data_IF_648232697426
#
_entry.id   IF_648232697426
#
_cell.length_a   1.000
_cell.length_b   1.000
_cell.length_c   1.000
_cell.angle_alpha   90.00
_cell.angle_beta   90.00
_cell.angle_gamma   90.00
#
_symmetry.space_group_name_H-M   'P 1'
#
loop_
_entity.id
_entity.type
_entity.pdbx_description
1 polymer ?
#
# COMPACT_ATOMS: atom_id res chain seq x y z
N UNK A 1 7.07 -3.94 8.80
CA UNK A 1 5.64 -3.86 8.15
C UNK A 1 4.61 -2.88 9.40
N UNK A 2 4.59 -2.84 10.55
CA UNK A 2 3.52 -1.67 11.00
C UNK A 2 4.17 -0.29 11.03
N UNK A 3 5.39 -0.18 10.62
CA UNK A 3 5.85 1.47 10.40
C UNK A 3 4.95 1.57 8.78
N UNK A 4 5.71 1.29 7.65
CA UNK A 4 5.13 0.95 6.36
C UNK A 4 3.69 1.14 6.64
N UNK A 5 3.01 0.71 7.57
CA UNK A 5 1.09 0.26 7.26
C UNK A 5 0.54 1.40 8.03
N UNK A 6 1.72 2.83 8.68
CA UNK A 6 1.45 4.18 8.73
C UNK A 6 0.20 4.64 7.36
N UNK A 7 0.66 4.63 6.16
CA UNK A 7 0.17 5.01 5.26
C UNK A 7 -1.38 4.33 5.37
N UNK A 8 -1.78 3.79 5.99
CA UNK A 8 -3.25 3.64 6.10
C UNK A 8 -4.10 4.77 6.76
N UNK A 9 -2.91 5.73 7.87
CA UNK A 9 -3.68 6.45 8.07
C UNK A 9 -3.78 8.27 7.82
N UNK A 10 -2.16 7.80 7.26
CA UNK A 10 -1.94 9.21 6.14
C UNK A 10 -2.87 9.14 4.74
N UNK A 11 -3.02 8.37 4.28
CA UNK A 11 -3.69 8.36 2.87
C UNK A 11 -5.01 9.23 3.20
N UNK A 12 -5.96 8.91 4.07
CA UNK A 12 -6.67 9.90 4.35
C UNK A 12 -7.13 11.31 5.09
N UNK A 13 -5.85 11.37 5.17
CA UNK A 13 -5.47 12.68 5.67
C UNK A 13 -4.71 13.34 4.49
N UNK A 14 -4.39 12.75 3.89
CA UNK A 14 -3.54 13.71 2.30
C UNK A 14 -4.43 13.80 1.07
N UNK A 15 -5.63 12.90 1.27
CA UNK A 15 -6.75 12.69 0.67
C UNK A 15 -7.93 14.19 0.82
N UNK A 16 -7.87 14.25 2.04
CA UNK A 16 -8.63 15.49 2.28
C UNK A 16 -7.78 16.63 1.99
N UNK A 17 -6.55 16.45 2.29
CA UNK A 17 -5.74 17.96 2.30
C UNK A 17 -5.37 18.30 0.67
N UNK A 18 -5.24 17.33 0.00
CA UNK A 18 -4.81 17.06 -1.37
C UNK A 18 -6.06 17.18 -2.37
N UNK A 19 -6.50 16.13 -2.49
CA UNK A 19 -7.62 15.85 -3.53
C UNK A 19 -8.68 16.23 -2.57
N UNK A 20 -9.02 17.14 -1.51
CA UNK A 20 -10.48 17.70 -1.58
C UNK A 20 -11.49 16.37 -1.31
N UNK A 21 -11.28 15.47 -1.19
CA UNK A 21 -12.22 13.84 -1.05
C UNK A 21 -12.52 14.75 0.27
N UNK A 22 -13.46 13.88 0.87
CA UNK A 22 -14.15 13.83 2.01
C UNK A 22 -14.25 11.67 2.29
N UNK A 23 -13.27 11.36 2.77
CA UNK A 23 -13.13 10.23 3.35
C UNK A 23 -14.68 9.69 4.04
N UNK A 24 -15.23 8.49 3.52
CA UNK A 24 -16.48 7.94 4.50
C UNK A 24 -15.89 7.96 5.89
N UNK A 25 -16.93 8.22 6.81
CA UNK A 25 -16.64 8.30 8.19
C UNK A 25 -16.30 6.61 8.29
N UNK A 26 -16.39 5.39 7.98
CA UNK A 26 -15.98 4.51 7.98
C UNK A 26 -14.89 4.20 7.83
N UNK A 27 -13.88 5.27 7.14
CA UNK A 27 -12.45 5.02 7.08
C UNK A 27 -11.68 5.14 8.08
N UNK A 28 -11.86 5.89 9.27
CA UNK A 28 -11.78 6.48 10.41
C UNK A 28 -11.41 5.14 11.27
N UNK A 29 -12.65 4.37 11.72
CA UNK A 29 -12.34 3.68 12.55
C UNK A 29 -11.74 2.04 12.19
N UNK A 30 -12.30 2.27 10.86
CA UNK A 30 -11.36 1.10 9.83
C UNK A 30 -9.78 0.88 10.00
N UNK A 31 -9.47 2.50 9.55
CA UNK A 31 -7.54 2.86 10.20
C UNK A 31 -7.14 2.42 10.75
N UNK A 32 -7.98 2.78 12.20
CA UNK A 32 -7.57 2.48 13.47
C UNK A 32 -7.19 0.94 13.75
N UNK A 33 -8.22 0.34 13.36
CA UNK A 33 -8.54 -1.14 13.42
C UNK A 33 -7.63 -1.79 12.24
N UNK A 34 -7.13 -1.02 11.53
CA UNK A 34 -6.19 -2.09 10.75
C UNK A 34 -4.80 -1.59 11.16
N UNK A 35 -4.60 -0.20 11.44
CA UNK A 35 -3.09 -0.56 12.23
C UNK A 35 -2.87 -0.72 13.55
N UNK A 36 -3.98 -1.01 14.35
CA UNK A 36 -3.71 -2.14 15.53
C UNK A 36 -3.57 -3.90 14.85
N UNK A 37 -3.98 -3.96 14.01
CA UNK A 37 -4.08 -5.57 12.70
C UNK A 37 -2.49 -5.74 12.68
N UNK A 38 -2.20 -4.23 12.49
CA UNK A 38 -0.54 -4.19 11.56
C UNK A 38 0.41 -4.61 12.75
N UNK A 39 0.15 -3.42 13.95
CA UNK A 39 0.90 -3.59 15.14
C UNK A 39 0.97 -4.92 15.83
N UNK A 40 0.04 -5.76 16.06
CA UNK A 40 -0.14 -6.89 16.31
C UNK A 40 0.74 -7.74 15.41
N UNK A 41 0.26 -7.54 13.95
CA UNK A 41 0.81 -8.89 13.23
C UNK A 41 2.55 -8.55 13.17
N UNK A 42 3.21 -7.39 13.43
CA UNK A 42 4.38 -7.21 13.45
C UNK A 42 5.24 -7.41 14.83
N UNK A 43 4.21 -8.14 15.82
CA UNK A 43 4.86 -8.27 16.93
C UNK A 43 4.77 -7.15 17.90
N UNK A 44 4.45 -6.16 17.67
CA UNK A 44 4.52 -4.82 18.33
C UNK A 44 5.75 -3.81 18.24
N UNK A 45 6.03 -3.10 18.68
CA UNK A 45 6.99 -1.71 19.05
C UNK A 45 8.23 -2.41 19.85
N UNK A 46 9.18 -2.76 19.31
CA UNK A 46 10.16 -3.22 20.21
C UNK A 46 11.29 -2.52 20.09
N UNK A 47 12.16 -2.84 21.24
CA UNK A 47 13.42 -2.08 21.04
C UNK A 47 13.49 -0.53 20.76
N UNK A 48 14.77 0.35 20.65
CA UNK A 48 14.71 2.53 20.80
C UNK A 48 14.91 2.10 19.04
N UNK A 49 13.80 3.51 19.16
CA UNK A 49 13.94 4.27 17.41
C UNK A 49 15.48 4.38 17.10
N UNK A 50 15.54 3.82 15.65
CA UNK A 50 16.76 3.93 14.83
C UNK A 50 16.10 4.96 14.09
N UNK A 51 17.24 5.55 13.08
CA UNK A 51 17.16 6.28 12.32
C UNK A 51 16.47 5.89 10.75
N UNK A 52 16.49 4.46 10.74
CA UNK A 52 16.21 4.20 9.99
C UNK A 52 14.43 3.72 10.12
N UNK A 53 13.86 3.76 11.66
CA UNK A 53 12.16 3.94 11.60
C UNK A 53 11.93 5.28 11.13
N UNK A 54 12.59 6.07 11.68
CA UNK A 54 12.30 7.64 10.96
C UNK A 54 12.02 7.69 9.71
N UNK A 55 12.97 7.33 8.62
CA UNK A 55 12.92 6.47 7.01
C UNK A 55 11.63 5.95 6.89
N UNK A 56 11.39 4.87 7.08
CA UNK A 56 10.57 3.93 7.15
C UNK A 56 9.27 4.74 7.25
N UNK A 57 9.34 5.45 8.24
CA UNK A 57 7.62 6.48 8.46
C UNK A 57 7.62 7.59 7.17
N UNK A 58 8.74 8.04 7.06
CA UNK A 58 8.73 9.38 5.92
C UNK A 58 7.96 8.66 4.71
N UNK A 59 8.70 7.34 4.23
CA UNK A 59 8.11 6.48 3.34
C UNK A 59 6.79 6.09 3.23
N UNK A 60 6.22 5.84 4.42
CA UNK A 60 4.56 5.86 4.41
C UNK A 60 3.72 6.81 4.11
N UNK A 61 4.64 8.00 4.54
CA UNK A 61 3.95 9.32 3.60
C UNK A 61 4.18 9.17 2.64
N UNK A 62 5.42 8.71 2.12
CA UNK A 62 5.48 9.14 0.56
C UNK A 62 4.61 8.32 -0.11
N UNK A 63 4.57 6.68 0.33
CA UNK A 63 3.52 5.82 -0.48
C UNK A 63 1.75 6.59 -0.09
N UNK A 64 1.41 6.97 0.99
CA UNK A 64 0.36 7.20 0.86
C UNK A 64 -0.38 8.38 0.08
N UNK A 65 0.85 9.28 -0.28
CA UNK A 65 1.46 10.94 -1.45
C UNK A 65 0.82 10.15 -2.63
N UNK A 66 1.58 8.83 -3.23
CA UNK A 66 1.60 8.26 -4.29
C UNK A 66 0.44 7.78 -4.51
N UNK A 67 -0.61 6.90 -3.57
CA UNK A 67 -1.94 6.62 -3.29
C UNK A 67 -2.86 7.47 -4.01
N UNK A 68 -2.91 8.90 -3.20
CA UNK A 68 -4.01 9.87 -3.55
C UNK A 68 -3.45 10.71 -4.79
N UNK A 69 -2.30 10.11 -5.31
CA UNK A 69 -2.09 11.26 -6.54
C UNK A 69 -2.28 10.09 -7.88
N UNK A 70 -1.67 9.15 -7.83
CA UNK A 70 -2.26 8.28 -8.87
C UNK A 70 -3.65 8.01 -8.46
N UNK A 71 -4.68 7.75 -7.57
CA UNK A 71 -6.09 8.15 -7.37
C UNK A 71 -6.90 9.41 -8.05
N UNK A 72 -6.07 10.57 -7.94
CA UNK A 72 -6.45 11.30 -8.88
C UNK A 72 -6.29 12.02 -9.94
N UNK A 73 -4.97 11.06 -10.53
CA UNK A 73 -4.32 11.32 -11.97
C UNK A 73 -5.25 9.67 -12.97
N UNK A 74 -5.31 9.02 -12.09
CA UNK A 74 -6.32 8.01 -13.08
C UNK A 74 -7.59 8.25 -12.97
N UNK A 75 -8.17 8.96 -12.35
CA UNK A 75 -9.55 9.56 -12.74
C UNK A 75 -9.78 10.99 -13.38
N UNK A 76 -8.43 11.68 -13.49
CA UNK A 76 -8.42 12.77 -14.62
C UNK A 76 -8.35 12.32 -16.09
N UNK A 77 -7.20 11.03 -16.24
CA UNK A 77 -6.84 10.76 -17.81
C UNK A 77 -7.26 9.17 -17.39
N UNK A 78 -8.06 9.50 -18.86
CA UNK A 78 -8.29 8.07 -19.28
C UNK A 78 -7.62 6.95 -19.26
N UNK A 79 -5.92 7.06 -19.16
CA UNK A 79 -5.19 6.27 -19.22
C UNK A 79 -3.98 5.92 -17.96
N UNK A 80 -4.47 5.11 -17.42
CA UNK A 80 -3.93 4.76 -16.12
C UNK A 80 -2.65 3.35 -16.47
N UNK A 81 -3.02 3.13 -17.44
CA UNK A 81 -1.16 2.42 -17.76
C UNK A 81 -0.39 3.48 -18.26
N UNK A 82 -0.85 4.64 -19.00
CA UNK A 82 0.23 5.50 -19.03
C UNK A 82 1.09 6.02 -17.60
N UNK A 83 0.40 6.08 -16.46
CA UNK A 83 0.93 6.82 -15.38
C UNK A 83 1.56 5.62 -14.92
N UNK A 84 1.59 4.71 -14.80
CA UNK A 84 2.23 3.27 -14.32
C UNK A 84 3.44 3.48 -15.28
N UNK A 85 3.57 3.35 -16.33
CA UNK A 85 4.74 3.50 -17.24
C UNK A 85 5.83 4.69 -16.90
N UNK A 86 5.27 5.64 -16.98
CA UNK A 86 5.70 7.23 -16.57
C UNK A 86 6.09 7.15 -14.63
N UNK A 87 6.04 6.06 -14.08
CA UNK A 87 6.45 5.74 -12.32
C UNK A 87 7.35 5.19 -12.57
N UNK A 88 6.99 3.95 -13.45
CA UNK A 88 8.65 3.06 -13.22
C UNK A 88 9.62 3.20 -14.22
N UNK A 89 8.92 4.66 -15.69
CA UNK A 89 10.71 5.15 -15.83
C UNK A 89 11.25 6.02 -14.72
N UNK A 90 10.48 7.00 -14.48
CA UNK A 90 10.98 7.68 -13.40
C UNK A 90 11.51 6.92 -12.02
N UNK A 91 11.13 5.48 -12.01
CA UNK A 91 12.03 4.61 -10.88
C UNK A 91 13.07 4.24 -11.44
N UNK A 92 12.84 3.55 -12.83
CA UNK A 92 14.96 3.37 -12.97
C UNK A 92 15.18 4.50 -13.54
N UNK A 93 15.19 6.18 -13.87
CA UNK A 93 16.06 6.69 -13.49
C UNK A 93 16.39 7.08 -12.38
N UNK A 94 15.46 7.30 -11.26
CA UNK A 94 16.15 8.26 -10.12
C UNK A 94 16.44 7.26 -8.88
N UNK A 95 16.22 5.60 -9.16
CA UNK A 95 16.71 4.59 -8.04
C UNK A 95 18.19 4.20 -8.88
N UNK A 96 17.93 4.15 -10.28
CA UNK A 96 19.31 3.50 -10.93
C UNK A 96 20.09 4.57 -11.26
N UNK A 97 20.25 5.72 -11.09
CA UNK A 97 21.39 7.41 -11.21
C UNK A 97 21.80 6.74 -9.32
N UNK A 98 21.16 6.57 -8.37
CA UNK A 98 21.11 6.58 -6.88
C UNK A 98 22.33 5.42 -6.82
N UNK A 99 21.46 4.38 -7.40
CA UNK A 99 22.55 3.28 -7.60
C UNK A 99 24.04 3.01 -7.75
N UNK A 100 23.98 3.65 -9.18
CA UNK A 100 24.99 3.73 -9.99
C UNK A 100 26.08 4.52 -8.85
N UNK A 101 25.48 5.83 -8.47
CA UNK A 101 26.57 6.30 -7.21
C UNK A 101 26.95 6.33 -5.94
N UNK A 102 26.26 5.28 -5.48
CA UNK A 102 26.23 4.56 -4.24
C UNK A 102 26.81 2.92 -4.17
N UNK A 103 25.93 2.19 -4.95
CA UNK A 103 26.55 0.89 -4.92
C UNK A 103 27.23 0.12 -5.57
N UNK A 104 27.66 -1.26 -5.00
CA UNK A 104 28.89 -1.88 -6.46
C UNK A 104 27.66 -2.63 -7.19
N UNK A 105 27.56 -2.15 -8.13
CA UNK A 105 26.57 -2.84 -9.35
C UNK A 105 27.78 -4.26 -9.57
N UNK A 106 27.17 -5.50 -9.24
CA UNK A 106 27.80 -6.56 -9.54
C UNK A 106 26.86 -7.26 -10.52
N UNK A 107 27.27 -7.63 -12.01
CA UNK A 107 26.25 -8.28 -12.73
C UNK A 107 26.44 -9.90 -12.28
N UNK A 108 27.09 -10.52 -12.03
CA UNK A 108 27.14 -11.81 -11.70
C UNK A 108 26.07 -12.10 -10.01
N UNK A 109 26.29 -10.96 -9.15
CA UNK A 109 24.74 -10.83 -8.16
C UNK A 109 23.66 -10.95 -8.93
N UNK A 110 23.53 -9.92 -9.64
CA UNK A 110 22.20 -9.64 -10.73
C UNK A 110 21.85 -10.92 -11.49
N UNK A 111 22.61 -11.49 -11.79
CA UNK A 111 22.64 -12.54 -12.72
C UNK A 111 21.87 -13.82 -11.71
N UNK A 112 22.55 -14.34 -10.61
CA UNK A 112 22.23 -15.23 -9.82
C UNK A 112 20.77 -15.02 -9.19
N UNK A 113 20.62 -13.48 -8.74
CA UNK A 113 19.34 -13.24 -8.13
C UNK A 113 18.39 -12.97 -9.52
N UNK A 114 18.56 -13.74 -10.49
CA UNK A 114 17.58 -13.40 -11.60
C UNK A 114 15.89 -13.69 -11.78
N UNK A 115 16.08 -14.56 -10.83
CA UNK A 115 14.58 -15.25 -10.56
C UNK A 115 13.71 -14.13 -10.04
N UNK A 116 14.36 -14.23 -8.86
CA UNK A 116 13.36 -12.78 -7.99
C UNK A 116 13.46 -11.75 -8.37
N UNK A 117 14.12 -11.36 -9.15
CA UNK A 117 14.30 -9.86 -9.83
C UNK A 117 13.24 -9.92 -10.88
N UNK A 118 13.23 -11.33 -11.71
CA UNK A 118 11.96 -10.93 -12.77
C UNK A 118 10.59 -11.27 -11.83
N UNK A 119 10.46 -12.27 -11.04
CA UNK A 119 9.47 -12.34 -10.23
C UNK A 119 8.87 -10.79 -9.34
N UNK A 120 9.69 -10.35 -9.14
CA UNK A 120 9.21 -8.89 -8.33
C UNK A 120 8.96 -7.92 -8.98
N UNK A 121 9.96 -7.94 -10.28
CA UNK A 121 9.75 -7.11 -11.52
C UNK A 121 8.37 -7.16 -12.22
N UNK A 122 7.90 -8.30 -13.09
CA UNK A 122 6.93 -8.26 -13.87
C UNK A 122 5.87 -8.79 -12.90
N UNK A 123 6.42 -9.12 -11.42
CA UNK A 123 4.53 -9.41 -10.86
C UNK A 123 4.10 -8.31 -10.08
N UNK A 124 5.03 -8.29 -9.21
CA UNK A 124 5.02 -7.12 -8.29
C UNK A 124 4.76 -5.79 -8.77
N UNK A 125 5.82 -5.74 -9.95
CA UNK A 125 5.75 -4.50 -10.25
C UNK A 125 5.05 -4.30 -11.09
N UNK A 126 4.79 -5.13 -12.86
CA UNK A 126 4.04 -4.61 -13.80
C UNK A 126 2.71 -4.88 -13.62
N UNK A 127 1.59 -6.12 -12.96
CA UNK A 127 0.86 -6.62 -12.82
C UNK A 127 0.35 -5.72 -11.22
N UNK A 128 0.74 -5.74 -10.52
CA UNK A 128 0.93 -5.12 -9.12
C UNK A 128 0.45 -3.71 -9.50
N UNK A 129 1.14 -2.50 -9.92
CA UNK A 129 0.91 -1.22 -9.95
C UNK A 129 0.22 -1.43 -11.61
N UNK A 130 -0.19 -2.11 -12.28
CA UNK A 130 -1.05 -1.93 -13.14
C UNK A 130 -2.89 -2.13 -12.72
N UNK A 131 -2.57 -3.15 -11.74
CA UNK A 131 -3.95 -3.41 -11.22
C UNK A 131 -4.45 -2.46 -10.40
N UNK A 132 -3.38 -2.12 -9.60
CA UNK A 132 -3.50 -0.65 -8.68
C UNK A 132 -4.04 0.59 -9.31
N UNK A 133 -3.92 0.93 -10.52
CA UNK A 133 -3.88 2.23 -11.14
C UNK A 133 -5.38 1.87 -11.69
N UNK A 134 -6.16 0.72 -12.28
CA UNK A 134 -7.30 0.52 -12.76
C UNK A 134 -8.20 0.28 -11.71
N UNK A 135 -7.88 -0.24 -10.45
CA UNK A 135 -8.83 -0.39 -9.49
C UNK A 135 -8.74 1.24 -8.96
N UNK A 136 -7.62 2.12 -8.79
CA UNK A 136 -8.28 3.30 -8.05
C UNK A 136 -8.75 4.38 -9.00
N UNK A 137 -8.81 4.21 -9.76
CA UNK A 137 -9.92 4.85 -10.80
C UNK A 137 -11.44 4.74 -10.48
N UNK A 138 -11.74 3.34 -9.87
CA UNK A 138 -13.13 3.56 -9.43
C UNK A 138 -13.46 3.25 -7.92
N UNK A 139 -12.09 3.67 -7.07
CA UNK A 139 -12.32 3.43 -5.41
C UNK A 139 -11.85 4.87 -5.30
N UNK A 140 -11.89 5.25 -3.95
CA UNK A 140 -11.41 6.43 -3.17
C UNK A 140 -10.07 5.94 -2.98
N UNK A 141 -9.22 6.86 -2.88
CA UNK A 141 -8.11 6.39 -2.37
C UNK A 141 -7.44 5.83 -0.83
N UNK A 142 -8.72 6.68 -0.03
CA UNK A 142 -8.53 6.24 1.58
C UNK A 142 -8.94 4.15 1.34
N UNK A 143 -9.86 4.19 0.91
CA UNK A 143 -10.76 2.86 1.00
C UNK A 143 -9.85 1.79 0.21
N UNK A 144 -9.06 2.12 -0.64
CA UNK A 144 -8.03 1.68 -1.52
C UNK A 144 -6.79 1.36 -0.45
N UNK A 145 -6.35 2.56 0.38
CA UNK A 145 -5.19 2.15 0.72
C UNK A 145 -5.74 1.34 1.92
N UNK A 146 -7.13 1.47 2.77
CA UNK A 146 -7.36 0.17 3.77
C UNK A 146 -7.53 -1.32 3.02
N UNK A 147 -7.83 -1.48 1.89
CA UNK A 147 -7.65 -2.81 0.96
C UNK A 147 -5.86 -3.23 0.66
N UNK A 148 -5.52 -2.30 0.57
CA UNK A 148 -3.79 -2.43 0.19
C UNK A 148 -3.13 -3.14 1.49
N UNK A 149 -3.40 -2.55 2.97
CA UNK A 149 -3.23 -2.69 4.21
C UNK A 149 -3.13 -4.72 4.27
N UNK A 150 -4.19 -5.45 3.39
CA UNK A 150 -4.01 -6.87 3.32
C UNK A 150 -3.22 -7.73 2.88
N UNK A 151 -2.10 -6.39 1.75
CA UNK A 151 -0.75 -7.20 1.83
C UNK A 151 0.00 -8.04 2.83
N UNK A 152 0.02 -7.21 4.24
CA UNK A 152 0.43 -7.98 5.41
C UNK A 152 0.08 -9.24 5.81
N UNK A 153 -1.05 -9.44 6.02
CA UNK A 153 -1.68 -10.52 6.09
C UNK A 153 -1.45 -11.80 5.21
N UNK A 154 -2.01 -11.17 3.67
CA UNK A 154 -0.85 -12.49 2.71
C UNK A 154 0.23 -13.08 2.74
N UNK A 155 1.40 -11.80 3.52
CA UNK A 155 2.41 -12.37 3.31
C UNK A 155 2.84 -12.72 4.68
N UNK A 156 2.29 -12.85 5.63
CA UNK A 156 2.51 -13.61 6.63
C UNK A 156 1.87 -14.68 6.73
N UNK A 157 0.60 -14.97 5.81
CA UNK A 157 0.18 -16.37 5.10
C UNK A 157 1.06 -16.91 4.57
N UNK A 158 1.95 -16.56 3.31
CA UNK A 158 2.62 -17.33 2.69
C UNK A 158 4.27 -17.37 3.23
N UNK A 159 4.64 -16.85 4.34
CA UNK A 159 5.54 -16.76 4.98
C UNK A 159 5.30 -18.23 6.08
N UNK A 160 4.22 -18.27 6.55
CA UNK A 160 3.66 -19.45 7.27
C UNK A 160 3.71 -20.89 6.40
N UNK A 161 3.24 -20.70 5.22
CA UNK A 161 2.86 -22.01 4.46
C UNK A 161 4.15 -22.54 3.49
N UNK A 162 4.87 -21.82 2.91
CA UNK A 162 6.34 -21.45 1.98
C UNK A 162 7.48 -21.85 2.76
N UNK A 163 7.41 -20.90 3.82
CA UNK A 163 8.96 -20.78 4.22
C UNK A 163 8.79 -21.43 6.20
N UNK A 164 7.63 -22.14 6.37
CA UNK A 164 7.67 -22.70 7.75
C UNK A 164 7.54 -21.86 9.04
N UNK A 165 7.43 -20.62 8.68
CA UNK A 165 7.05 -19.78 9.90
C UNK A 165 6.04 -19.62 11.43
N UNK A 166 6.88 -19.99 12.06
CA UNK A 166 5.31 -19.82 12.69
C UNK A 166 4.81 -18.58 13.59
N UNK A 167 2.89 -18.21 13.35
CA UNK A 167 2.68 -17.50 13.63
C UNK A 167 2.06 -17.44 15.11
N UNK A 168 2.03 -16.19 15.68
CA UNK A 168 1.70 -16.36 16.97
C UNK A 168 -0.05 -16.27 17.35
N UNK A 169 -0.44 -16.11 17.94
CA UNK A 169 -1.52 -15.85 18.27
C UNK A 169 -1.90 -14.44 18.11
N UNK A 170 -0.83 -13.64 18.68
CA UNK A 170 -1.20 -12.19 18.14
C UNK A 170 -1.04 -11.71 16.91
N UNK A 171 -0.38 -12.89 16.08
CA UNK A 171 -0.35 -12.21 14.23
C UNK A 171 -1.14 -12.95 14.04
N UNK A 172 -2.30 -13.81 14.30
CA UNK A 172 -3.28 -14.61 13.67
C UNK A 172 -4.28 -13.12 13.85
N UNK A 173 -4.55 -13.16 15.01
CA UNK A 173 -5.41 -11.69 15.53
C UNK A 173 -4.96 -10.26 14.91
N UNK A 174 -3.70 -10.24 14.53
CA UNK A 174 -3.50 -8.73 13.76
C UNK A 174 -4.06 -9.26 12.32
N UNK A 175 -3.68 -10.56 11.72
CA UNK A 175 -4.32 -10.59 10.65
C UNK A 175 -5.32 -10.76 10.40
N UNK A 176 -6.38 -11.07 11.24
CA UNK A 176 -8.02 -10.96 11.53
C UNK A 176 -8.77 -9.40 11.52
N UNK A 177 -7.80 -8.66 12.18
CA UNK A 177 -7.94 -7.69 12.62
C UNK A 177 -8.22 -6.48 11.12
N UNK A 178 -7.19 -7.06 10.26
CA UNK A 178 -7.01 -6.16 9.26
C UNK A 178 -8.20 -6.39 7.83
N UNK A 179 -8.19 -7.66 7.76
CA UNK A 179 -9.52 -8.09 7.18
C UNK A 179 -10.71 -7.38 7.63
N UNK A 180 -10.66 -7.81 9.25
CA UNK A 180 -12.22 -6.67 9.63
C UNK A 180 -12.57 -5.59 9.27
N UNK A 181 -10.99 -4.68 9.38
CA UNK A 181 -11.30 -3.03 8.73
C UNK A 181 -11.63 -2.99 7.31
N UNK A 182 -11.33 -4.21 6.75
CA UNK A 182 -11.66 -4.25 4.96
C UNK A 182 -13.51 -4.47 5.04
N UNK A 183 -13.76 -5.48 5.56
CA UNK A 183 -14.83 -5.54 5.76
C UNK A 183 -15.65 -4.70 6.20
N UNK A 184 -15.86 -3.54 7.21
CA UNK A 184 -16.07 -2.51 8.19
C UNK A 184 -16.06 -1.12 6.86
N UNK A 185 -15.08 -1.33 6.46
CA UNK A 185 -15.24 0.21 5.19
C UNK A 185 -15.76 -0.13 3.82
N UNK A 186 -15.77 -1.28 3.58
CA UNK A 186 -16.81 -2.36 2.14
C UNK A 186 -18.17 -2.34 2.50
N UNK A 187 -18.38 -2.54 3.66
CA UNK A 187 -19.87 -2.65 3.86
C UNK A 187 -20.78 -1.89 4.62
N UNK A 188 -20.25 -0.83 4.83
CA UNK A 188 -20.23 -0.03 5.50
C UNK A 188 -21.95 1.13 4.17
N UNK A 189 -22.78 1.32 4.96
CA UNK A 189 -23.74 2.04 4.12
C UNK A 189 -23.23 2.80 3.26
N UNK A 190 -22.79 3.29 2.08
CA UNK A 190 -22.37 4.45 1.41
C UNK A 190 -23.71 4.91 0.92
N UNK A 191 -24.59 6.39 1.60
CA UNK A 191 -25.39 6.91 1.51
C UNK A 191 -25.48 7.74 -0.02
N UNK A 192 -25.50 6.63 -0.92
CA UNK A 192 -25.74 7.29 -2.15
C UNK A 192 -26.55 8.24 -2.29
N UNK A 193 -26.01 9.54 -2.45
CA UNK A 193 -26.76 10.37 -3.19
C UNK A 193 -27.72 10.22 -3.90
N UNK A 194 -29.24 9.51 -4.31
CA UNK A 194 -29.79 9.65 -5.18
C UNK A 194 -30.24 11.08 -6.18
N UNK A 195 -29.01 11.22 -7.15
CA UNK A 195 -29.42 11.67 -7.76
C UNK A 195 -30.39 11.97 -8.57
N UNK A 196 -31.59 13.26 -8.30
CA UNK A 196 -32.72 12.62 -9.02
C UNK A 196 -32.66 12.63 -10.97
N UNK A 197 -33.23 11.46 -10.92
CA UNK A 197 -33.18 11.50 -12.42
C UNK A 197 -33.65 12.66 -13.18
N UNK A 198 -33.11 13.42 -14.10
CA UNK A 198 -33.60 14.39 -14.77
C UNK A 198 -34.61 13.65 -15.63
N UNK A 199 -35.62 14.28 -15.56
CA UNK A 199 -37.00 13.74 -16.04
C UNK A 199 -37.13 14.42 -17.57
#
# INVERSE_FOLDING_TARGET
GFLTSLYILFTPIAAMAIGRERPNPAVWPAAALGLIGAWLLSGGISGTFVIGDGLVTLGAIGWALQIVLLGLATRRSDRPMTLVVIEGAMVVVVCGAWAALHEPISLSAIAAAGWELAYTGLVAGIVGYSLQAVAQRHTEASDAAIVFSTEAPFAALFGWLFLGEGLTAGQWAGSAAIFAAVLLVQLWPTRRSVVPEQA
#
